data_IF_620301937865
#
_entry.id   IF_620301937865
#
_cell.length_a   1.000
_cell.length_b   1.000
_cell.length_c   1.000
_cell.angle_alpha   90.00
_cell.angle_beta   90.00
_cell.angle_gamma   90.00
#
_symmetry.space_group_name_H-M   'P 1'
#
loop_
_entity.id
_entity.type
_entity.pdbx_description
1 polymer ?
#
# COMPACT_ATOMS: atom_id res chain seq x y z
N UNK A 1 -13.32 11.81 5.01
CA UNK A 1 -13.23 11.30 4.82
C UNK A 1 -13.05 11.18 3.06
N UNK A 2 -12.44 9.82 2.71
CA UNK A 2 -11.77 9.64 1.55
C UNK A 2 -12.83 9.61 0.35
N UNK A 3 -12.96 9.82 -0.89
CA UNK A 3 -13.42 9.66 -1.48
C UNK A 3 -13.84 8.08 -2.29
N UNK A 4 -14.66 7.76 -2.77
CA UNK A 4 -14.86 6.03 -3.45
C UNK A 4 -14.16 5.73 -3.78
N UNK A 5 -13.71 4.61 -3.65
CA UNK A 5 -13.02 3.55 -4.66
C UNK A 5 -13.43 4.06 -6.58
N UNK A 6 -12.70 4.65 -7.52
CA UNK A 6 -13.33 4.57 -9.02
C UNK A 6 -12.62 2.80 -9.62
N UNK A 7 -13.89 2.57 -10.27
CA UNK A 7 -13.49 1.43 -11.21
C UNK A 7 -14.04 1.78 -12.24
N UNK A 8 -12.83 1.05 -13.14
CA UNK A 8 -12.88 1.44 -14.52
C UNK A 8 -12.95 0.07 -15.18
N UNK A 9 -13.07 -0.72 -16.43
CA UNK A 9 -13.01 -1.68 -17.39
C UNK A 9 -11.93 -1.07 -18.29
N UNK A 10 -11.13 -2.52 -18.17
CA UNK A 10 -9.32 -2.46 -18.82
C UNK A 10 -9.59 -4.21 -19.60
N UNK A 11 -9.44 -4.14 -21.19
CA UNK A 11 -9.15 -5.01 -21.49
C UNK A 11 -10.00 -6.41 -20.35
N UNK A 12 -11.23 -5.83 -20.44
CA UNK A 12 -12.33 -7.28 -19.83
C UNK A 12 -12.44 -7.19 -18.15
N UNK A 13 -11.21 -6.93 -17.93
CA UNK A 13 -11.04 -6.58 -16.15
C UNK A 13 -11.68 -5.41 -15.43
N UNK A 14 -12.18 -5.58 -14.89
CA UNK A 14 -12.89 -4.35 -13.35
C UNK A 14 -11.58 -4.04 -12.32
N UNK A 15 -10.98 -2.13 -12.94
CA UNK A 15 -9.50 -2.17 -12.18
C UNK A 15 -10.50 -0.94 -11.13
N UNK A 16 -10.00 -1.12 -9.94
CA UNK A 16 -10.14 -0.67 -8.86
C UNK A 16 -8.66 1.04 -8.83
N UNK A 17 -9.40 2.10 -9.04
CA UNK A 17 -8.43 2.87 -8.97
C UNK A 17 -7.69 3.90 -8.14
N UNK A 18 -7.42 2.91 -7.06
CA UNK A 18 -6.91 4.08 -5.61
C UNK A 18 -5.34 4.61 -6.19
N UNK A 19 -4.66 4.27 -7.12
CA UNK A 19 -3.62 5.48 -7.68
C UNK A 19 -4.00 6.71 -7.62
N UNK A 20 -5.78 7.28 -7.89
CA UNK A 20 -6.26 8.79 -7.92
C UNK A 20 -6.38 9.13 -6.67
N UNK A 21 -5.43 7.95 -5.80
CA UNK A 21 -5.19 8.95 -4.21
C UNK A 21 -4.10 9.54 -4.47
N UNK A 22 -3.85 10.06 -3.36
CA UNK A 22 -2.50 10.73 -3.75
C UNK A 22 -1.08 10.16 -2.64
N UNK A 23 -1.59 9.17 -2.04
CA UNK A 23 -0.98 8.09 -1.51
C UNK A 23 -1.24 6.65 -1.64
N UNK A 24 -2.32 6.08 -2.65
CA UNK A 24 -2.60 4.95 -3.06
C UNK A 24 -3.37 4.48 -1.91
N UNK A 25 -3.96 3.34 -2.19
CA UNK A 25 -4.70 2.43 -1.04
C UNK A 25 -4.06 2.74 0.20
N UNK A 26 -2.60 3.08 0.55
CA UNK A 26 -2.49 3.36 2.09
C UNK A 26 -2.60 4.28 2.54
N UNK A 27 -3.27 5.06 1.80
CA UNK A 27 -4.82 6.29 2.58
C UNK A 27 -5.48 5.93 3.26
N UNK A 28 -6.24 4.58 2.68
CA UNK A 28 -7.42 3.81 2.98
C UNK A 28 -7.30 3.15 4.20
N UNK A 29 -5.58 2.71 4.24
CA UNK A 29 -5.24 1.80 5.85
C UNK A 29 -4.84 3.40 6.93
N UNK A 30 -4.31 3.96 6.59
CA UNK A 30 -3.46 4.72 7.50
C UNK A 30 -4.34 5.74 8.27
N UNK A 31 -5.26 6.56 7.46
CA UNK A 31 -6.30 7.45 7.63
C UNK A 31 -7.23 6.98 9.04
N UNK A 32 -8.05 5.75 9.24
CA UNK A 32 -8.80 5.55 10.21
C UNK A 32 -7.70 4.91 11.09
N UNK A 33 -6.45 3.98 10.75
CA UNK A 33 -5.57 3.98 11.79
C UNK A 33 -4.87 4.95 12.48
N UNK A 34 -4.71 6.55 11.88
CA UNK A 34 -4.55 7.53 12.68
C UNK A 34 -5.98 8.23 13.55
N UNK A 35 -6.81 7.80 12.93
CA UNK A 35 -8.12 8.65 13.70
C UNK A 35 -8.53 7.76 14.94
N UNK A 36 -8.10 6.34 14.72
CA UNK A 36 -8.17 6.04 15.91
C UNK A 36 -7.30 6.18 17.19
N UNK A 37 -6.10 6.83 16.95
CA UNK A 37 -4.93 6.91 17.98
C UNK A 37 -5.13 8.50 18.34
N UNK A 38 -5.05 8.76 19.54
CA UNK A 38 -4.62 10.13 20.02
C UNK A 38 -3.73 10.81 19.85
N UNK A 39 -2.38 10.61 19.38
CA UNK A 39 -1.13 11.04 19.37
C UNK A 39 -1.15 12.07 18.50
N UNK A 40 -0.43 13.31 18.85
CA UNK A 40 0.02 14.45 17.88
C UNK A 40 1.37 14.36 16.76
N UNK A 41 1.50 13.12 16.60
CA UNK A 41 2.64 12.53 15.70
C UNK A 41 2.59 11.21 15.77
N UNK A 42 2.97 10.92 14.04
CA UNK A 42 2.71 9.53 13.68
C UNK A 42 4.01 9.11 13.19
N UNK A 43 4.68 7.82 13.51
CA UNK A 43 6.22 7.30 12.86
C UNK A 43 6.15 6.59 12.03
N UNK A 44 6.95 6.36 11.10
CA UNK A 44 6.75 5.35 10.06
C UNK A 44 8.35 5.06 9.62
N UNK A 45 8.53 3.51 9.38
CA UNK A 45 10.03 3.07 8.97
C UNK A 45 9.61 2.83 7.72
N UNK A 46 9.39 3.25 6.51
CA UNK A 46 9.53 3.00 5.03
C UNK A 46 10.61 2.43 4.64
N UNK A 47 10.46 1.50 3.51
CA UNK A 47 11.19 1.04 2.22
C UNK A 47 11.24 2.00 0.90
N UNK A 48 12.36 3.07 0.66
CA UNK A 48 12.55 3.93 -0.19
C UNK A 48 10.82 3.88 -1.07
N UNK A 49 10.90 2.70 -2.17
CA UNK A 49 9.80 2.61 -2.78
C UNK A 49 8.70 2.21 -1.74
N UNK A 50 8.27 2.50 -1.14
CA UNK A 50 6.86 2.31 -0.10
C UNK A 50 5.94 3.30 -0.15
N UNK A 51 4.76 3.34 -0.74
CA UNK A 51 3.48 4.07 -0.74
C UNK A 51 3.13 4.51 0.35
N UNK A 52 3.31 3.90 1.25
CA UNK A 52 3.08 3.93 3.36
C UNK A 52 3.49 5.42 3.45
N UNK A 53 4.75 5.86 3.07
CA UNK A 53 5.23 7.38 3.33
C UNK A 53 4.62 8.58 3.04
N UNK A 54 4.09 8.49 1.72
CA UNK A 54 3.32 9.47 1.11
C UNK A 54 1.69 9.59 2.03
N UNK A 55 1.51 8.01 1.91
CA UNK A 55 -0.14 8.09 2.36
C UNK A 55 0.08 8.59 3.77
N UNK A 56 1.07 8.23 4.71
CA UNK A 56 1.13 8.68 5.71
C UNK A 56 1.12 10.86 5.98
N UNK A 57 2.04 10.94 5.51
CA UNK A 57 2.09 12.58 5.30
C UNK A 57 0.99 13.30 4.81
N UNK A 58 0.22 12.73 3.66
CA UNK A 58 -1.24 13.08 3.09
C UNK A 58 -2.02 12.82 4.76
N UNK A 59 -2.11 11.75 4.92
CA UNK A 59 -2.96 11.32 6.10
C UNK A 59 -2.66 12.50 7.20
N UNK A 60 -1.52 12.44 7.41
CA UNK A 60 -1.14 13.44 8.74
C UNK A 60 -1.28 14.80 8.49
N UNK A 61 -1.22 15.49 7.49
CA UNK A 61 -1.57 16.72 6.74
C UNK A 61 -3.33 17.36 6.92
N UNK A 62 -4.12 16.11 6.21
CA UNK A 62 -5.71 16.05 6.93
C UNK A 62 -6.49 15.90 8.03
N UNK A 63 -5.53 15.86 9.46
CA UNK A 63 -6.01 15.41 10.46
C UNK A 63 -5.27 16.47 11.12
N UNK A 64 -4.07 17.45 10.81
CA UNK A 64 -3.35 18.49 11.62
C UNK A 64 -2.52 17.48 12.57
N UNK A 65 -2.14 16.82 11.96
CA UNK A 65 -1.07 16.20 12.90
C UNK A 65 0.20 16.08 12.00
N UNK A 66 1.48 15.70 12.56
CA UNK A 66 2.64 15.55 12.39
C UNK A 66 2.73 13.93 11.61
N UNK A 67 4.01 14.07 10.45
CA UNK A 67 4.22 12.50 9.98
C UNK A 67 5.78 12.90 10.45
N UNK A 68 6.57 11.95 10.86
CA UNK A 68 7.97 11.27 10.76
C UNK A 68 8.30 10.07 9.96
N UNK A 69 9.01 10.06 8.49
CA UNK A 69 9.21 9.18 7.96
C UNK A 69 10.85 8.97 8.02
N UNK A 70 11.07 7.34 8.33
CA UNK A 70 12.61 6.84 8.61
C UNK A 70 12.62 6.20 7.26
N UNK A 71 13.31 6.11 6.39
CA UNK A 71 14.26 5.23 5.44
C UNK A 71 15.65 5.52 5.04
N UNK A 72 16.04 4.74 4.70
CA UNK A 72 17.71 4.29 4.39
C UNK A 72 18.07 5.16 3.89
N UNK A 73 19.31 6.08 3.86
CA UNK A 73 19.93 7.18 3.54
C UNK A 73 20.53 6.41 1.99
N UNK A 74 20.13 7.80 0.96
CA UNK A 74 20.62 7.60 -0.23
C UNK A 74 21.41 8.99 -0.89
N UNK A 75 22.10 8.45 -1.53
CA UNK A 75 22.74 9.58 -2.54
C UNK A 75 21.89 10.52 -3.40
N UNK A 76 20.70 9.86 -3.24
CA UNK A 76 19.31 10.31 -4.73
C UNK A 76 17.98 10.07 -3.71
N UNK A 77 17.25 10.91 -2.72
CA UNK A 77 16.23 10.46 -2.52
C UNK A 77 15.07 9.84 -3.68
N UNK A 78 14.57 8.90 -3.14
CA UNK A 78 13.89 8.12 -3.75
C UNK A 78 12.79 9.04 -4.30
N UNK A 79 12.14 9.61 -5.20
CA UNK A 79 10.75 10.18 -5.53
C UNK A 79 9.45 9.77 -4.86
N UNK A 80 9.27 9.26 -4.14
CA UNK A 80 7.87 8.67 -2.81
C UNK A 80 8.40 9.16 -1.94
N UNK A 81 9.79 9.42 -1.50
CA UNK A 81 10.55 9.83 -0.19
C UNK A 81 10.36 11.64 -0.58
N UNK A 82 10.98 11.79 -1.81
CA UNK A 82 10.78 13.28 -1.82
C UNK A 82 9.07 14.10 -1.73
N UNK A 83 8.47 13.05 -2.37
CA UNK A 83 6.68 13.15 -2.32
C UNK A 83 6.19 13.45 -1.10
N UNK A 84 6.81 12.38 -0.22
CA UNK A 84 5.98 12.23 1.13
C UNK A 84 7.06 13.98 1.98
N UNK A 85 7.96 14.59 1.48
CA UNK A 85 8.63 15.57 2.17
C UNK A 85 7.55 16.65 1.53
N UNK A 86 7.49 16.58 0.37
CA UNK A 86 6.54 17.38 -0.48
C UNK A 86 5.14 17.90 0.42
N UNK A 87 4.60 16.49 0.85
CA UNK A 87 3.44 16.58 1.67
C UNK A 87 3.33 16.53 2.69
N UNK A 88 4.70 17.52 3.50
CA UNK A 88 5.22 17.62 4.64
C UNK A 88 5.49 16.76 6.09
N UNK A 89 5.88 15.74 5.65
CA UNK A 89 6.82 14.58 6.08
C UNK A 89 7.84 15.10 6.62
N UNK A 90 7.92 15.15 7.83
CA UNK A 90 9.64 15.03 8.32
C UNK A 90 10.32 13.48 7.75
N UNK A 91 11.28 14.19 7.19
CA UNK A 91 12.05 12.74 6.30
C UNK A 91 13.46 12.92 7.20
N UNK A 92 13.54 11.57 8.37
CA UNK A 92 14.99 11.47 9.00
C UNK A 92 15.50 9.85 7.75
N UNK A 93 16.74 10.40 7.21
CA UNK A 93 17.21 9.53 6.21
C UNK A 93 18.55 8.63 7.67
N UNK A 94 18.64 7.36 7.48
CA UNK A 94 19.19 6.57 8.52
C UNK A 94 20.35 5.76 7.91
N UNK A 95 21.72 5.63 8.12
CA UNK A 95 22.83 4.91 7.53
C UNK A 95 22.75 3.62 7.74
N UNK A 96 23.67 3.20 7.00
CA UNK A 96 23.29 1.82 6.92
C UNK A 96 22.40 1.14 6.71
N UNK A 97 21.47 1.23 5.60
CA UNK A 97 20.15 1.37 5.51
C UNK A 97 19.46 -0.43 5.26
N UNK A 98 19.35 -1.18 5.94
CA UNK A 98 18.98 -2.50 6.30
C UNK A 98 17.34 -1.41 6.57
N UNK A 99 16.45 -2.28 6.55
CA UNK A 99 15.00 -2.01 6.86
C UNK A 99 15.23 -2.36 8.57
N UNK A 100 15.27 -3.57 9.28
CA UNK A 100 15.96 -3.63 10.63
C UNK A 100 16.13 -2.72 11.21
N UNK A 101 17.01 -1.99 10.60
CA UNK A 101 18.04 -1.13 11.11
C UNK A 101 17.09 0.56 11.48
N UNK A 102 16.51 0.38 10.02
CA UNK A 102 15.48 1.48 10.07
C UNK A 102 14.46 1.57 11.21
N UNK A 103 13.73 0.36 10.69
CA UNK A 103 12.35 0.09 11.88
C UNK A 103 13.39 0.13 13.10
N UNK A 104 14.07 -0.30 13.81
CA UNK A 104 14.57 0.01 15.18
C UNK A 104 15.06 1.72 15.39
N UNK A 105 15.41 2.49 14.05
CA UNK A 105 15.54 3.89 14.73
C UNK A 105 14.47 4.58 14.80
N UNK A 106 13.30 3.98 14.21
CA UNK A 106 11.53 5.13 14.30
C UNK A 106 11.35 4.24 15.40
N UNK A 107 11.40 2.87 15.87
CA UNK A 107 10.80 2.85 17.07
C UNK A 107 11.24 3.37 18.48
N UNK A 108 12.48 3.70 18.32
CA UNK A 108 13.35 4.66 19.71
C UNK A 108 13.24 6.08 19.21
N UNK A 109 12.92 6.70 18.20
CA UNK A 109 12.19 7.78 18.35
C UNK A 109 10.59 8.21 18.46
N UNK A 110 9.89 6.94 18.56
CA UNK A 110 8.40 6.80 18.33
C UNK A 110 8.36 6.87 20.29
N UNK A 111 9.29 6.16 20.84
CA UNK A 111 9.54 5.81 22.70
C UNK A 111 9.78 6.86 23.14
N UNK A 112 11.21 7.58 22.43
CA UNK A 112 11.08 8.68 23.19
C UNK A 112 10.41 10.25 23.12
N UNK A 113 9.41 10.19 22.14
CA UNK A 113 9.19 11.31 21.59
C UNK A 113 7.60 11.33 22.21
N UNK A 114 7.19 10.07 22.56
CA UNK A 114 5.47 9.78 22.69
C UNK A 114 4.70 9.02 21.47
N UNK A 115 5.20 9.76 20.10
CA UNK A 115 4.56 9.64 18.96
C UNK A 115 4.16 8.02 19.04
N UNK A 116 3.40 7.94 17.80
CA UNK A 116 2.66 6.55 17.74
C UNK A 116 3.27 6.37 16.18
N UNK A 117 4.12 4.60 16.71
CA UNK A 117 5.14 4.13 15.76
C UNK A 117 3.78 3.39 14.73
N UNK A 118 3.25 3.19 13.63
CA UNK A 118 2.59 3.18 12.50
C UNK A 118 3.31 1.63 11.71
N UNK A 119 2.36 0.15 12.13
CA UNK A 119 3.32 -0.79 11.77
C UNK A 119 3.47 -0.78 10.79
N UNK A 120 4.10 -2.05 10.01
CA UNK A 120 4.69 -2.01 8.97
C UNK A 120 3.68 -2.51 7.86
N UNK A 121 3.24 -1.79 6.77
CA UNK A 121 2.21 -1.96 5.74
C UNK A 121 1.33 -1.64 6.40
N UNK A 122 1.08 -0.71 7.47
CA UNK A 122 -0.20 -0.32 8.15
C UNK A 122 -1.00 -1.51 8.56
N UNK A 123 -0.44 -2.60 9.20
CA UNK A 123 -1.03 -3.86 9.52
C UNK A 123 -1.80 -3.86 10.91
N UNK A 124 -2.95 -3.17 10.89
CA UNK A 124 -3.67 -3.11 12.17
C UNK A 124 -5.26 -3.17 11.74
N UNK A 125 -6.18 -3.70 12.93
CA UNK A 125 -7.34 -4.05 12.87
C UNK A 125 -8.64 -3.21 11.85
N UNK A 126 -8.21 -1.55 12.22
CA UNK A 126 -8.60 -0.47 11.87
C UNK A 126 -8.12 -0.29 10.27
N UNK A 127 -6.83 -0.65 9.78
CA UNK A 127 -6.79 -0.18 7.95
C UNK A 127 -7.44 -1.78 7.30
N UNK A 128 -7.67 -3.01 8.09
CA UNK A 128 -8.31 -3.88 7.14
C UNK A 128 -9.61 -3.66 6.82
N UNK A 129 -10.53 -3.30 8.32
CA UNK A 129 -12.17 -2.91 8.49
C UNK A 129 -12.28 -1.67 7.18
N UNK A 130 -11.08 -0.37 7.47
CA UNK A 130 -11.82 0.57 6.23
C UNK A 130 -11.18 0.10 4.82
N UNK A 131 -10.71 -0.34 4.61
CA UNK A 131 -10.08 -0.93 3.13
C UNK A 131 -11.30 -2.13 2.78
N UNK A 132 -11.48 -2.97 3.60
CA UNK A 132 -12.98 -3.93 3.07
C UNK A 132 -14.10 -3.26 3.13
N UNK A 133 -14.16 -2.28 4.07
CA UNK A 133 -15.74 -1.48 4.13
C UNK A 133 -15.61 -0.35 2.23
N UNK A 134 -14.22 0.17 1.93
CA UNK A 134 -13.71 1.07 0.58
C UNK A 134 -14.29 -0.34 -0.44
N UNK A 135 -14.04 -1.28 -0.21
CA UNK A 135 -14.22 -2.34 -1.04
C UNK A 135 -15.69 -2.76 -1.39
N UNK A 136 -16.22 -2.81 -0.28
CA UNK A 136 -18.12 -3.31 -0.11
C UNK A 136 -18.62 -1.94 -0.64
N UNK A 137 -18.35 -0.49 -0.65
CA UNK A 137 -18.82 0.58 -0.91
C UNK A 137 -18.71 0.39 -2.38
N UNK A 138 -18.05 -0.29 -3.33
CA UNK A 138 -17.95 -0.02 -5.01
C UNK A 138 -19.44 -1.22 -5.38
N UNK A 139 -20.24 -1.55 -4.24
CA UNK A 139 -21.11 -2.40 -4.91
C UNK A 139 -20.75 -3.68 -5.85
N UNK A 140 -19.81 -4.32 -5.94
CA UNK A 140 -19.48 -5.58 -6.81
C UNK A 140 -18.98 -6.47 -5.98
N UNK A 141 -19.32 -7.77 -6.85
CA UNK A 141 -19.51 -8.69 -6.05
C UNK A 141 -18.46 -9.83 -7.14
N UNK A 142 -17.72 -9.40 -7.25
CA UNK A 142 -16.50 -10.19 -7.85
C UNK A 142 -16.45 -11.67 -8.02
N UNK A 143 -16.85 -12.41 -8.83
CA UNK A 143 -15.84 -14.40 -8.85
C UNK A 143 -14.45 -14.13 -8.15
N UNK A 144 -13.64 -13.12 -8.95
CA UNK A 144 -12.39 -13.35 -9.05
C UNK A 144 -11.48 -12.12 -8.59
N UNK A 145 -10.40 -12.06 -7.60
CA UNK A 145 -9.78 -10.69 -7.04
C UNK A 145 -7.99 -10.90 -7.52
N UNK A 146 -7.77 -9.42 -8.15
CA UNK A 146 -6.08 -9.61 -8.15
C UNK A 146 -5.91 -8.54 -7.12
N UNK A 147 -4.47 -9.11 -6.68
CA UNK A 147 -3.89 -8.08 -5.82
C UNK A 147 -2.78 -7.94 -5.72
N UNK A 148 -1.54 -6.90 -5.43
CA UNK A 148 -0.28 -7.06 -5.44
C UNK A 148 -0.31 -7.13 -3.93
N UNK A 149 0.73 -8.34 -3.10
CA UNK A 149 0.90 -8.19 -2.20
C UNK A 149 2.70 -8.12 -1.82
N UNK A 150 2.88 -6.81 -0.92
CA UNK A 150 4.33 -6.97 -0.38
C UNK A 150 4.22 -6.83 1.28
N UNK A 151 2.75 -6.54 2.06
CA UNK A 151 2.94 -7.08 2.97
C UNK A 151 1.56 -7.67 3.56
N UNK A 152 0.53 -7.89 2.17
CA UNK A 152 -0.24 -8.60 2.03
C UNK A 152 -1.88 -8.05 2.56
N UNK A 153 -1.54 -7.14 3.88
CA UNK A 153 -2.75 -6.41 4.40
C UNK A 153 -3.27 -6.27 3.44
N UNK A 154 -3.66 -5.29 1.86
CA UNK A 154 -4.59 -5.25 1.16
C UNK A 154 -5.32 -6.80 0.87
N UNK A 155 -4.63 -7.56 0.26
CA UNK A 155 -5.53 -8.73 -0.42
C UNK A 155 -6.31 -9.57 1.33
N UNK A 156 -5.66 -9.59 1.88
CA UNK A 156 -6.39 -10.23 3.42
C UNK A 156 -7.89 -8.80 3.71
N UNK A 157 -7.56 -7.74 3.71
CA UNK A 157 -8.83 -6.53 3.75
C UNK A 157 -9.80 -7.19 2.51
N UNK A 158 -9.43 -7.23 1.44
CA UNK A 158 -10.28 -7.67 0.28
C UNK A 158 -11.38 -9.38 0.72
N UNK A 159 -10.01 -10.02 0.94
CA UNK A 159 -11.14 -11.61 1.41
C UNK A 159 -11.98 -10.87 2.01
N UNK A 160 -11.76 -10.38 3.61
CA UNK A 160 -13.18 -9.81 3.73
C UNK A 160 -14.12 -9.01 3.61
N UNK A 161 -14.23 -8.24 2.46
CA UNK A 161 -15.37 -8.03 1.76
C UNK A 161 -15.91 -8.54 1.34
N UNK A 162 -14.96 -9.61 0.22
CA UNK A 162 -15.40 -10.30 -0.94
C UNK A 162 -15.19 -11.99 -0.24
N UNK A 163 -15.97 -12.52 1.00
CA UNK A 163 -15.74 -14.16 1.37
C UNK A 163 -15.63 -15.47 0.28
N UNK A 164 -16.60 -15.47 -0.42
CA UNK A 164 -16.99 -16.12 -1.57
C UNK A 164 -16.06 -16.07 -2.44
N UNK A 165 -15.18 -14.71 -2.77
CA UNK A 165 -14.03 -14.49 -4.29
C UNK A 165 -13.01 -15.45 -4.34
N UNK A 166 -12.59 -15.74 -5.29
CA UNK A 166 -10.92 -16.52 -5.93
C UNK A 166 -10.27 -15.38 -5.49
N UNK A 167 -9.20 -15.44 -5.00
CA UNK A 167 -8.37 -14.59 -4.48
C UNK A 167 -7.04 -15.04 -5.29
N UNK A 168 -6.20 -14.16 -5.94
CA UNK A 168 -4.50 -14.24 -6.40
C UNK A 168 -4.20 -13.38 -6.00
N UNK A 169 -2.86 -13.42 -5.47
CA UNK A 169 -1.56 -12.67 -5.16
C UNK A 169 -0.78 -12.72 -5.89
N UNK A 170 -0.07 -11.63 -6.55
CA UNK A 170 1.36 -11.54 -6.95
C UNK A 170 2.30 -11.06 -5.88
N UNK A 171 2.64 -11.75 -5.54
CA UNK A 171 3.80 -11.51 -4.68
C UNK A 171 5.19 -10.49 -4.77
N UNK A 172 5.19 -9.27 -4.21
CA UNK A 172 6.75 -8.53 -5.38
C UNK A 172 7.64 -8.17 -3.85
N UNK A 173 8.70 -8.96 -4.06
CA UNK A 173 9.91 -8.67 -2.39
C UNK A 173 9.57 -9.61 -1.60
N UNK A 174 9.21 -9.28 -0.93
CA UNK A 174 9.00 -10.49 0.89
C UNK A 174 8.07 -11.23 0.45
N UNK A 175 8.54 -12.35 0.72
CA UNK A 175 7.81 -13.95 -0.10
C UNK A 175 7.14 -14.18 1.08
N UNK A 176 7.17 -13.90 2.30
CA UNK A 176 7.22 -14.53 3.31
C UNK A 176 5.71 -13.37 3.99
N UNK A 177 5.33 -12.75 3.28
CA UNK A 177 4.14 -11.58 3.62
C UNK A 177 2.59 -12.99 3.60
N UNK A 178 1.81 -12.45 5.00
CA UNK A 178 0.51 -13.14 4.70
C UNK A 178 -0.50 -12.58 4.06
N UNK A 179 -0.96 -13.49 3.14
CA UNK A 179 -1.82 -13.48 2.05
C UNK A 179 -3.26 -14.22 1.94
N UNK A 180 -3.61 -14.61 3.35
CA UNK A 180 -4.53 -14.97 3.47
C UNK A 180 -4.63 -16.73 2.63
N UNK A 181 -6.00 -16.38 2.63
CA UNK A 181 -6.32 -17.77 1.52
C UNK A 181 -5.84 -17.32 -0.33
N UNK A 182 -5.00 -16.71 -0.44
CA UNK A 182 -5.32 -16.03 -2.01
C UNK A 182 -4.17 -17.12 -2.29
N UNK A 183 -4.42 -17.86 -3.88
CA UNK A 183 -3.24 -18.56 -4.51
C UNK A 183 -2.01 -17.38 -4.69
N UNK A 184 -1.20 -18.09 -3.96
CA UNK A 184 0.26 -17.19 -4.20
C UNK A 184 1.14 -17.29 -6.02
N UNK A 185 1.30 -15.79 -6.50
CA UNK A 185 2.24 -15.73 -7.64
C UNK A 185 3.60 -15.09 -6.99
N UNK A 186 4.89 -15.27 -7.03
CA UNK A 186 5.96 -15.12 -6.87
C UNK A 186 6.74 -14.07 -7.77
N UNK A 187 6.67 -12.98 -7.91
CA UNK A 187 7.14 -12.53 -9.07
C UNK A 187 8.78 -12.19 -8.76
N UNK A 188 8.93 -12.91 -10.41
CA UNK A 188 10.81 -13.09 -10.28
C UNK A 188 11.59 -11.81 -10.29
N UNK A 189 10.96 -10.71 -10.53
CA UNK A 189 11.74 -9.21 -10.27
C UNK A 189 11.41 -8.83 -9.19
N UNK A 190 12.48 -7.88 -8.36
CA UNK A 190 12.93 -7.12 -7.03
C UNK A 190 11.74 -6.14 -7.33
N UNK A 191 11.37 -5.20 -6.28
CA UNK A 191 10.67 -4.24 -5.96
C UNK A 191 11.14 -3.29 -6.38
N UNK A 192 12.61 -2.65 -6.94
CA UNK A 192 13.37 -2.15 -7.80
C UNK A 192 13.30 -2.20 -9.34
N UNK A 193 12.84 -3.39 -9.76
CA UNK A 193 12.45 -3.66 -11.21
C UNK A 193 11.09 -3.15 -11.65
N UNK A 194 11.20 -2.36 -12.53
CA UNK A 194 10.06 -2.44 -13.23
C UNK A 194 9.24 -3.42 -13.95
N UNK A 195 7.45 -3.34 -14.05
CA UNK A 195 7.43 -4.75 -15.17
C UNK A 195 7.70 -4.73 -16.19
N UNK A 196 7.86 -5.51 -16.92
CA UNK A 196 7.96 -5.82 -18.36
C UNK A 196 6.63 -5.44 -19.58
N UNK A 197 5.42 -6.03 -18.69
CA UNK A 197 4.03 -5.84 -19.48
C UNK A 197 3.25 -4.24 -18.55
N UNK A 198 3.36 -3.32 -19.36
CA UNK A 198 2.36 -2.45 -18.53
C UNK A 198 1.05 -2.16 -18.86
N UNK A 199 0.42 -2.24 -17.53
CA UNK A 199 -0.96 -2.23 -17.74
C UNK A 199 -1.32 -0.66 -18.80
N UNK A 200 -2.59 -0.33 -19.63
CA UNK A 200 -2.68 0.29 -20.05
C UNK A 200 -3.90 1.55 -19.27
N UNK A 201 -3.32 1.56 -17.97
CA UNK A 201 -3.54 2.60 -16.77
C UNK A 201 -2.32 2.93 -16.22
N UNK A 202 -2.09 4.44 -15.51
CA UNK A 202 -1.38 4.17 -14.84
C UNK A 202 -1.32 3.28 -13.42
N UNK A 203 0.02 2.68 -13.38
CA UNK A 203 0.23 2.00 -12.23
C UNK A 203 1.55 1.90 -11.71
N UNK A 204 2.07 1.77 -10.78
CA UNK A 204 3.40 1.52 -10.19
C UNK A 204 4.30 0.39 -10.80
N UNK A 205 4.97 0.96 -11.84
CA UNK A 205 6.16 0.06 -12.39
C UNK A 205 6.75 -1.34 -11.97
N UNK A 206 6.90 -0.92 -10.45
CA UNK A 206 7.91 -1.80 -9.41
C UNK A 206 6.60 -2.70 -8.82
N UNK A 207 5.64 -2.54 -8.72
CA UNK A 207 4.75 -3.25 -7.72
C UNK A 207 3.45 -3.55 -8.55
N UNK A 208 2.57 -2.75 -8.70
CA UNK A 208 1.06 -3.07 -8.88
C UNK A 208 1.10 -3.60 -10.66
N UNK A 209 1.98 -2.70 -11.18
CA UNK A 209 2.25 -3.02 -12.83
C UNK A 209 2.75 -5.04 -13.52
N UNK A 210 3.31 -5.27 -11.96
CA UNK A 210 3.67 -6.91 -12.08
C UNK A 210 2.64 -7.58 -12.39
N UNK A 211 1.39 -7.06 -11.63
CA UNK A 211 0.37 -8.64 -12.13
C UNK A 211 -0.33 -8.40 -13.32
N UNK A 212 -0.15 -7.54 -14.24
CA UNK A 212 -0.66 -7.01 -15.53
C UNK A 212 -0.83 -8.52 -15.99
N UNK A 213 0.63 -8.46 -16.44
CA UNK A 213 0.92 -10.15 -16.94
C UNK A 213 0.30 -11.09 -16.86
N UNK A 214 0.33 -11.57 -15.80
CA UNK A 214 -0.42 -12.63 -14.74
C UNK A 214 -2.21 -12.42 -15.37
N UNK A 215 -2.47 -11.33 -15.06
CA UNK A 215 -3.97 -10.76 -15.34
C UNK A 215 -4.12 -11.25 -16.22
N UNK A 216 -3.66 -10.76 -17.58
CA UNK A 216 -3.71 -10.94 -18.94
C UNK A 216 -3.59 -12.47 -19.24
N UNK A 217 -2.82 -13.58 -18.85
CA UNK A 217 -3.05 -14.83 -18.83
C UNK A 217 -3.64 -15.52 -18.46
N UNK A 218 -4.69 -15.16 -17.48
CA UNK A 218 -4.76 -16.03 -16.19
C UNK A 218 -6.40 -15.89 -15.72
N UNK A 219 -6.63 -14.20 -15.75
CA UNK A 219 -8.01 -13.66 -15.33
C UNK A 219 -9.34 -14.01 -16.17
N UNK A 220 -10.33 -14.51 -15.08
CA UNK A 220 -12.05 -14.55 -16.02
C UNK A 220 -12.22 -13.54 -16.52
N UNK A 221 -13.33 -13.64 -17.14
CA UNK A 221 -13.92 -12.60 -17.28
C UNK A 221 -15.00 -11.92 -16.24
N UNK A 222 -14.28 -10.54 -16.12
CA UNK A 222 -15.10 -9.95 -14.81
C UNK A 222 -14.62 -10.41 -13.82
N UNK A 223 -13.20 -10.50 -13.43
CA UNK A 223 -12.09 -10.52 -12.77
C UNK A 223 -11.91 -9.07 -12.33
N UNK A 224 -11.84 -9.18 -10.74
CA UNK A 224 -11.29 -7.36 -10.77
C UNK A 224 -9.45 -7.63 -10.03
N UNK A 225 -9.28 -6.46 -10.52
CA UNK A 225 -8.14 -6.01 -9.93
C UNK A 225 -7.65 -4.89 -9.44
N UNK A 226 -7.50 -5.06 -8.09
CA UNK A 226 -7.32 -3.51 -7.30
C UNK A 226 -5.61 -2.98 -7.35
N UNK A 227 -5.38 -1.97 -7.86
CA UNK A 227 -4.71 -0.92 -8.31
C UNK A 227 -3.99 -0.06 -7.15
N UNK A 228 -2.71 -0.47 -6.85
CA UNK A 228 -2.82 0.57 -5.30
C UNK A 228 -2.18 1.57 -5.91
N UNK A 229 -1.59 2.40 -6.44
CA UNK A 229 -1.13 3.09 -6.98
C UNK A 229 0.16 3.53 -8.48
N UNK A 230 0.32 4.61 -8.23
CA UNK A 230 0.78 4.90 -9.96
C UNK A 230 2.13 5.84 -9.63
#
# INVERSE_FOLDING_TARGET
MLPAPVVERHAGVLVVRDDLLPGGTKMRAILPLMQSQAAAEFVYASPAQGYAQVALAHCARLLGRRATVFTAARKVPHPLTMAAADAGAAVVPVPCGYLSVVQARARAYAAERGAHLVPFGADAAASLGAIAEAAAATGLEPAEVWSVAGSGVLTRALQRAWPRARFVAVVVGREGCDTGRARRIVHPLPFERAAKVRPPFPSAPGYDAKAWEYIRAEAGPGALFWNVGA
#
